data_IF_188341732904
#
_entry.id   IF_188341732904
#
_cell.length_a   1.000
_cell.length_b   1.000
_cell.length_c   1.000
_cell.angle_alpha   90.00
_cell.angle_beta   90.00
_cell.angle_gamma   90.00
#
_symmetry.space_group_name_H-M   'P 1'
#
loop_
_entity.id
_entity.type
_entity.pdbx_description
1 polymer ?
#
# COMPACT_ATOMS: atom_id res chain seq x y z
N UNK A 1 4.44 7.59 15.30
CA UNK A 1 3.86 6.91 14.07
C UNK A 1 4.31 6.70 12.87
N UNK A 2 5.09 5.94 12.35
CA UNK A 2 5.66 6.06 10.90
C UNK A 2 4.60 5.23 10.12
N UNK A 3 4.20 6.32 9.31
CA UNK A 3 2.86 6.01 8.65
C UNK A 3 3.56 5.97 6.98
N UNK A 4 2.85 4.97 6.05
CA UNK A 4 2.77 4.35 4.98
C UNK A 4 1.66 4.65 4.34
N UNK A 5 1.68 4.33 2.91
CA UNK A 5 0.76 4.33 1.86
C UNK A 5 0.74 3.60 0.86
N UNK A 6 -0.58 2.61 0.68
CA UNK A 6 -0.79 1.97 -0.06
C UNK A 6 -1.81 2.74 -1.34
N UNK A 7 -1.53 2.15 -2.76
CA UNK A 7 -2.54 2.72 -3.29
C UNK A 7 -3.50 1.14 -4.52
N UNK A 8 -4.55 1.29 -4.05
CA UNK A 8 -5.53 0.07 -4.69
C UNK A 8 -6.95 0.89 -4.55
N UNK A 9 -7.62 -0.23 -5.65
CA UNK A 9 -9.42 -0.03 -5.95
C UNK A 9 -9.93 0.42 -4.37
N UNK A 10 -10.84 0.80 -4.79
CA UNK A 10 -12.08 1.12 -3.94
C UNK A 10 -12.54 -0.13 -3.42
N UNK A 11 -12.66 -1.16 -4.76
CA UNK A 11 -13.35 -2.50 -4.79
C UNK A 11 -13.01 -3.00 -4.00
N UNK A 12 -11.36 -3.07 -3.74
CA UNK A 12 -10.85 -4.26 -3.60
C UNK A 12 -10.87 -3.73 -1.97
N UNK A 13 -10.10 -2.65 -1.41
CA UNK A 13 -10.82 -2.15 -0.25
C UNK A 13 -11.88 -2.46 0.28
N UNK A 14 -12.59 -2.45 -0.28
CA UNK A 14 -14.33 -2.67 0.58
C UNK A 14 -14.02 -4.13 0.67
N UNK A 15 -13.48 -5.17 -0.07
CA UNK A 15 -13.69 -6.54 0.02
C UNK A 15 -12.69 -6.98 1.04
N UNK A 16 -11.41 -5.85 1.02
CA UNK A 16 -10.72 -6.64 2.23
C UNK A 16 -11.31 -6.20 3.89
N UNK A 17 -11.76 -4.92 3.76
CA UNK A 17 -13.24 -4.60 5.36
C UNK A 17 -13.39 -5.95 5.10
N UNK A 18 -14.15 -6.42 4.46
CA UNK A 18 -15.08 -7.93 5.09
C UNK A 18 -14.31 -9.15 5.05
N UNK A 19 -13.19 -9.14 4.69
CA UNK A 19 -12.16 -9.98 4.93
C UNK A 19 -11.27 -9.53 6.40
N UNK A 20 -11.31 -8.39 6.76
CA UNK A 20 -10.69 -8.71 7.98
C UNK A 20 -9.12 -8.37 7.79
N UNK A 21 -8.98 -8.56 6.63
CA UNK A 21 -7.29 -7.93 5.67
C UNK A 21 -7.34 -7.72 4.76
N UNK A 22 -6.14 -6.81 3.88
CA UNK A 22 -6.22 -6.86 2.57
C UNK A 22 -4.88 -7.24 1.91
N UNK A 23 -5.25 -8.18 0.84
CA UNK A 23 -4.27 -8.71 -0.08
C UNK A 23 -3.69 -7.81 -0.92
N UNK A 24 -2.67 -7.71 -1.74
CA UNK A 24 -1.87 -7.62 -2.95
C UNK A 24 -1.77 -8.61 -4.24
N UNK A 25 -2.24 -8.73 -5.53
CA UNK A 25 -1.88 -9.52 -6.60
C UNK A 25 -0.10 -9.83 -6.20
N UNK A 26 0.23 -8.40 -6.07
CA UNK A 26 2.38 -8.66 -5.42
C UNK A 26 2.38 -9.65 -4.60
N UNK A 27 1.68 -9.62 -3.46
CA UNK A 27 1.99 -11.12 -2.11
C UNK A 27 2.27 -11.92 -2.83
N UNK A 28 1.13 -12.23 -3.84
CA UNK A 28 1.53 -13.96 -4.17
C UNK A 28 2.70 -13.91 -5.06
N UNK A 29 2.72 -12.94 -6.07
CA UNK A 29 4.04 -12.98 -7.44
C UNK A 29 5.36 -12.27 -6.78
N UNK A 30 5.70 -11.44 -6.04
CA UNK A 30 6.93 -10.92 -5.57
C UNK A 30 7.07 -11.48 -4.24
N UNK A 31 5.93 -11.71 -3.04
CA UNK A 31 5.99 -11.92 -1.59
C UNK A 31 6.05 -10.56 -0.93
N UNK A 32 5.56 -9.43 -1.50
CA UNK A 32 5.83 -8.45 -0.62
C UNK A 32 4.47 -7.54 -1.36
N UNK A 33 3.61 -6.46 -0.56
CA UNK A 33 2.92 -5.75 -0.61
C UNK A 33 3.89 -4.36 -1.37
N UNK A 34 3.84 -3.81 -2.21
CA UNK A 34 4.28 -2.37 -2.26
C UNK A 34 3.52 -1.41 -1.74
N UNK A 35 3.96 -0.86 -0.86
CA UNK A 35 3.51 0.47 -0.11
C UNK A 35 4.31 1.73 -0.44
N UNK A 36 4.72 2.57 0.13
CA UNK A 36 5.21 4.12 -0.29
C UNK A 36 5.08 5.49 0.59
N UNK A 37 5.97 6.09 0.69
CA UNK A 37 5.80 7.23 1.63
C UNK A 37 5.37 8.48 0.59
N UNK A 38 4.56 9.95 1.81
CA UNK A 38 3.77 10.15 1.06
C UNK A 38 4.15 11.43 -0.31
N UNK A 39 5.35 11.46 -0.26
CA UNK A 39 6.31 12.12 -1.38
C UNK A 39 6.57 11.56 -2.69
N UNK A 40 6.24 10.02 -2.34
CA UNK A 40 6.71 9.14 -3.59
C UNK A 40 4.62 9.00 -4.37
N UNK A 41 3.83 9.01 -3.72
CA UNK A 41 2.91 8.25 -4.04
C UNK A 41 2.23 8.73 -5.88
N UNK A 42 2.95 10.84 -5.60
CA UNK A 42 2.31 10.85 -7.25
C UNK A 42 2.87 10.12 -7.86
N UNK A 43 4.14 10.03 -8.07
CA UNK A 43 5.09 9.76 -9.28
C UNK A 43 4.93 8.12 -8.72
N UNK A 44 3.80 7.03 -8.29
CA UNK A 44 3.61 6.14 -8.03
C UNK A 44 2.04 5.99 -8.91
N UNK A 45 1.35 6.27 -8.76
CA UNK A 45 0.38 6.79 -9.48
C UNK A 45 0.75 7.58 -11.10
N UNK A 46 0.95 7.95 -11.42
CA UNK A 46 2.10 8.49 -12.68
C UNK A 46 2.11 7.12 -13.73
N UNK A 47 3.28 6.02 -13.03
CA UNK A 47 3.52 5.02 -13.71
C UNK A 47 2.56 4.08 -13.53
N UNK A 48 2.43 3.37 -12.47
CA UNK A 48 1.48 2.05 -12.47
C UNK A 48 -0.11 2.59 -12.43
N UNK A 49 -0.79 3.63 -12.66
CA UNK A 49 -1.97 4.11 -12.42
C UNK A 49 -2.64 4.78 -13.16
N UNK A 50 -1.73 5.11 -14.32
CA UNK A 50 -2.08 5.72 -15.68
C UNK A 50 -3.82 5.24 -16.13
N UNK A 51 -4.51 6.15 -16.41
CA UNK A 51 -5.76 5.28 -16.69
C UNK A 51 -6.60 4.86 -16.00
N UNK A 52 -6.24 4.29 -14.40
CA UNK A 52 -7.03 3.79 -13.73
C UNK A 52 -8.64 4.39 -12.91
N UNK A 53 -9.32 4.20 -12.56
CA UNK A 53 -10.09 5.28 -11.61
C UNK A 53 -10.73 4.45 -10.61
N UNK A 54 -11.14 5.03 -9.55
CA UNK A 54 -11.67 4.24 -8.26
C UNK A 54 -10.44 4.21 -7.54
N UNK A 55 -9.61 4.75 -7.34
CA UNK A 55 -8.28 4.52 -6.77
C UNK A 55 -8.76 5.03 -5.10
N UNK A 56 -8.13 4.52 -4.71
CA UNK A 56 -7.76 4.91 -3.22
C UNK A 56 -6.32 4.97 -2.51
N UNK A 57 -6.31 6.00 -1.57
CA UNK A 57 -5.04 5.89 -0.85
C UNK A 57 -5.10 5.48 0.70
N UNK A 58 -5.07 4.48 0.85
CA UNK A 58 -4.74 3.91 2.52
C UNK A 58 -3.52 4.49 3.38
N UNK A 59 -4.06 5.07 4.15
CA UNK A 59 -2.97 5.64 5.23
C UNK A 59 -2.92 4.62 6.39
N UNK A 60 -1.70 3.64 6.27
CA UNK A 60 -1.63 2.68 7.15
C UNK A 60 -0.71 3.18 8.00
N UNK A 61 -0.81 2.81 9.73
CA UNK A 61 0.21 3.16 10.95
C UNK A 61 0.48 1.66 10.81
N UNK A 62 1.95 1.85 11.03
CA UNK A 62 3.04 0.98 11.06
C UNK A 62 3.12 0.38 11.88
N UNK A 63 2.90 1.15 12.99
CA UNK A 63 2.95 0.87 15.11
C UNK A 63 1.95 -0.06 15.24
N UNK A 64 1.05 -0.36 14.36
CA UNK A 64 0.37 -1.72 14.80
C UNK A 64 -0.05 -2.88 13.46
N UNK A 65 0.75 -2.25 12.90
CA UNK A 65 0.94 -3.75 11.71
C UNK A 65 1.38 -5.33 12.02
N UNK A 66 0.93 -6.40 12.05
CA UNK A 66 1.05 -7.49 12.48
C UNK A 66 2.39 -8.31 11.40
N UNK A 67 2.16 -7.74 10.35
CA UNK A 67 2.99 -7.99 9.09
C UNK A 67 4.69 -7.44 8.90
N UNK A 68 5.36 -7.92 8.88
CA UNK A 68 6.69 -7.19 9.01
C UNK A 68 6.73 -6.29 7.36
N UNK A 69 7.37 -5.54 7.82
CA UNK A 69 7.48 -4.52 6.69
C UNK A 69 9.18 -3.74 6.57
N UNK A 70 9.82 -3.28 5.28
CA UNK A 70 10.96 -3.01 5.45
C UNK A 70 10.60 -2.12 4.13
N UNK A 71 12.07 -1.16 4.57
CA UNK A 71 12.69 0.04 3.51
C UNK A 71 13.53 -0.48 2.69
N UNK A 72 13.37 -1.08 0.83
CA UNK A 72 14.06 -1.50 0.42
C UNK A 72 14.33 -0.66 -0.86
N UNK A 73 15.70 -0.26 -0.99
CA UNK A 73 16.33 0.56 -1.99
C UNK A 73 15.62 0.37 -3.25
N UNK A 74 14.71 0.85 -4.22
CA UNK A 74 14.64 0.82 -6.14
C UNK A 74 15.32 1.50 -6.80
N UNK A 75 16.36 0.78 -7.84
CA UNK A 75 17.21 1.63 -8.49
C UNK A 75 16.60 2.59 -9.48
N UNK A 76 15.57 1.86 -9.88
CA UNK A 76 14.67 2.83 -11.10
C UNK A 76 13.98 3.96 -10.49
N UNK A 77 13.82 4.52 -9.05
CA UNK A 77 13.63 5.93 -8.48
C UNK A 77 14.58 6.11 -7.86
N UNK A 78 15.99 5.78 -7.63
CA UNK A 78 16.55 6.50 -6.76
C UNK A 78 16.36 6.37 -5.66
N UNK A 79 15.39 5.93 -4.63
CA UNK A 79 14.65 6.11 -3.33
C UNK A 79 14.18 4.80 -2.69
N UNK A 80 14.17 4.52 -1.85
CA UNK A 80 13.52 3.89 -0.81
C UNK A 80 12.01 3.65 -0.55
N UNK A 81 11.23 2.07 -0.94
CA UNK A 81 10.12 1.95 -0.31
C UNK A 81 9.63 1.21 0.40
N UNK A 82 8.85 1.30 1.41
CA UNK A 82 8.30 0.47 2.19
C UNK A 82 7.84 -0.77 1.74
N UNK A 83 7.87 -2.48 1.99
CA UNK A 83 7.37 -3.36 1.49
C UNK A 83 6.97 -3.77 2.70
N UNK A 84 5.77 -4.52 2.93
CA UNK A 84 5.12 -5.10 3.67
C UNK A 84 4.99 -6.90 3.40
N UNK A 85 5.51 -7.89 3.92
CA UNK A 85 5.76 -8.94 3.86
C UNK A 85 4.88 -9.65 4.29
N UNK A 86 3.47 -9.77 4.01
CA UNK A 86 2.80 -10.22 4.68
C UNK A 86 1.26 -9.44 3.93
N UNK A 87 -0.04 -9.76 4.83
CA UNK A 87 -1.10 -9.16 4.51
C UNK A 87 -1.10 -7.87 5.59
N UNK A 88 -2.38 -6.47 4.97
CA UNK A 88 -2.19 -5.35 5.58
C UNK A 88 -3.55 -5.65 6.63
N UNK A 89 -3.40 -6.44 7.96
CA UNK A 89 -4.79 -6.21 9.03
C UNK A 89 -5.17 -4.27 8.65
N UNK A 90 -7.05 -4.40 8.60
CA UNK A 90 -7.38 -3.40 8.02
C UNK A 90 -7.58 -2.55 9.34
N UNK A 91 -7.43 -2.76 10.73
CA UNK A 91 -7.51 -2.14 12.01
C UNK A 91 -6.09 -1.10 11.93
N UNK A 92 -5.17 -1.37 10.94
CA UNK A 92 -4.07 -0.16 10.85
C UNK A 92 -4.30 1.11 9.86
N UNK A 93 -5.34 0.61 8.70
CA UNK A 93 -5.84 1.79 8.25
C UNK A 93 -6.69 2.83 8.76
N UNK A 94 -5.31 3.88 8.92
CA UNK A 94 -6.14 5.14 9.73
C UNK A 94 -6.87 6.26 9.15
N UNK A 95 -7.04 6.21 7.81
CA UNK A 95 -7.78 6.86 7.07
C UNK A 95 -7.59 6.29 4.98
N UNK A 96 -8.49 6.93 4.45
CA UNK A 96 -8.71 6.26 3.38
C UNK A 96 -9.16 7.58 2.56
N UNK A 97 -8.42 7.89 1.46
CA UNK A 97 -8.46 9.29 0.81
C UNK A 97 -8.50 8.53 -0.76
N UNK A 98 -9.71 8.91 -1.56
CA UNK A 98 -10.20 8.65 -2.61
C UNK A 98 -8.97 10.43 -3.56
N UNK A 99 -8.65 9.36 -4.71
CA UNK A 99 -7.83 9.47 -5.95
C UNK A 99 -8.13 10.04 -7.10
#
# INVERSE_FOLDING_TARGET
MPIIYHVTTAAEWTAAKANGYYESPSLKAEGFIHCSQDHQVAGVLERYFTGKADLVKLVIDTDKLTSRFVFEWSPSTEDTFPHVYGTINVDVVVDVIEL
#
